data_IF_144855602076
#
_entry.id   IF_144855602076
#
_cell.length_a   1.000
_cell.length_b   1.000
_cell.length_c   1.000
_cell.angle_alpha   90.00
_cell.angle_beta   90.00
_cell.angle_gamma   90.00
#
_symmetry.space_group_name_H-M   'P 1'
#
loop_
_entity.id
_entity.type
_entity.pdbx_description
1 polymer ?
#
# COMPACT_ATOMS: atom_id res chain seq x y z
N UNK A 1 6.06 -2.29 43.70
CA UNK A 1 6.42 -2.29 42.40
C UNK A 1 6.22 -3.44 41.43
N UNK A 2 4.89 -3.38 41.06
CA UNK A 2 4.84 -4.42 39.78
C UNK A 2 5.66 -4.46 38.55
N UNK A 3 6.31 -5.45 38.21
CA UNK A 3 6.74 -5.97 37.34
C UNK A 3 6.03 -5.60 35.62
N UNK A 4 6.11 -4.58 35.30
CA UNK A 4 5.40 -4.71 33.82
C UNK A 4 5.68 -5.48 33.36
N UNK A 5 5.25 -6.41 32.54
CA UNK A 5 5.24 -7.11 31.20
C UNK A 5 5.56 -6.29 30.00
N UNK A 6 6.82 -6.63 29.00
CA UNK A 6 6.24 -6.09 27.80
C UNK A 6 4.85 -6.08 27.17
N UNK A 7 4.50 -6.83 27.24
CA UNK A 7 2.70 -6.77 26.37
C UNK A 7 1.70 -5.67 27.46
N UNK A 8 1.71 -5.11 28.87
CA UNK A 8 1.46 -4.58 29.75
C UNK A 8 1.30 -3.45 29.31
N UNK A 9 1.80 -2.55 28.66
CA UNK A 9 2.05 -1.24 28.15
C UNK A 9 1.40 -0.95 26.74
N UNK A 10 1.39 -2.11 25.93
CA UNK A 10 0.33 -1.24 24.75
C UNK A 10 -0.96 -0.91 24.98
N UNK A 11 -1.03 0.19 24.82
CA UNK A 11 -2.87 0.54 24.67
C UNK A 11 -2.76 2.10 26.11
N UNK A 12 -1.64 2.00 26.67
CA UNK A 12 -1.51 3.18 27.27
C UNK A 12 -0.81 4.46 27.29
N UNK A 13 -1.32 5.44 27.27
CA UNK A 13 -1.11 6.99 27.23
C UNK A 13 0.68 6.82 27.81
N UNK A 14 1.53 7.28 27.10
CA UNK A 14 2.32 7.76 27.06
C UNK A 14 2.91 9.64 26.84
N UNK A 15 3.98 9.69 27.80
CA UNK A 15 4.52 11.17 27.66
C UNK A 15 6.11 10.97 27.64
N UNK A 16 6.59 11.49 26.32
CA UNK A 16 8.30 10.86 26.11
C UNK A 16 8.43 12.09 25.94
N UNK A 17 9.91 12.37 26.80
CA UNK A 17 10.76 13.47 27.00
C UNK A 17 12.00 12.91 25.67
N UNK A 18 12.04 13.30 24.88
CA UNK A 18 13.51 12.88 23.92
C UNK A 18 14.82 13.52 24.61
N UNK A 19 16.24 13.60 23.99
CA UNK A 19 17.88 13.50 24.20
C UNK A 19 17.69 15.33 24.24
N UNK A 20 16.69 15.68 22.91
CA UNK A 20 16.50 17.00 22.92
C UNK A 20 15.85 17.96 23.35
N UNK A 21 14.89 17.07 24.68
CA UNK A 21 13.90 17.71 25.55
C UNK A 21 12.75 18.36 25.13
N UNK A 22 12.79 17.63 23.32
CA UNK A 22 11.29 17.59 22.93
C UNK A 22 10.25 16.66 23.76
N UNK A 23 9.15 17.16 23.63
CA UNK A 23 8.24 16.32 24.37
C UNK A 23 7.08 15.57 23.54
N UNK A 24 7.06 14.18 23.45
CA UNK A 24 6.15 13.34 22.47
C UNK A 24 5.17 12.67 23.07
N UNK A 25 3.48 12.67 23.08
CA UNK A 25 2.93 11.82 23.73
C UNK A 25 1.80 11.11 22.71
N UNK A 26 1.67 10.09 23.18
CA UNK A 26 0.38 9.66 22.77
C UNK A 26 0.06 8.02 23.43
N UNK A 27 -0.87 7.14 22.57
CA UNK A 27 -0.99 5.94 22.92
C UNK A 27 0.01 5.03 22.16
N UNK A 28 0.72 4.07 23.06
CA UNK A 28 1.28 3.25 22.54
C UNK A 28 0.66 2.30 22.06
N UNK A 29 1.24 1.79 20.54
CA UNK A 29 0.54 0.93 19.98
C UNK A 29 1.73 -0.63 19.69
N UNK A 30 2.38 -0.33 19.78
CA UNK A 30 3.36 -1.22 19.62
C UNK A 30 5.17 -0.90 20.30
N UNK A 31 6.02 -1.94 20.02
CA UNK A 31 7.49 -2.00 20.75
C UNK A 31 7.99 -3.20 20.17
N UNK A 32 9.24 -2.87 19.47
CA UNK A 32 9.98 -3.68 18.29
C UNK A 32 11.24 -3.75 19.57
N UNK A 33 11.37 -4.78 20.91
CA UNK A 33 12.75 -3.98 21.40
C UNK A 33 14.13 -4.82 20.43
N UNK A 34 13.85 -5.51 19.25
CA UNK A 34 15.15 -5.96 18.89
C UNK A 34 15.78 -4.65 18.04
N UNK A 35 14.58 -3.80 17.39
CA UNK A 35 14.86 -2.68 16.96
C UNK A 35 14.95 -1.02 17.49
N UNK A 36 14.65 -1.30 18.69
CA UNK A 36 14.56 -0.30 19.35
C UNK A 36 13.73 0.72 19.00
N UNK A 37 12.17 0.51 18.25
CA UNK A 37 11.56 1.27 17.81
C UNK A 37 9.95 1.34 19.10
N UNK A 38 9.29 2.41 19.25
CA UNK A 38 8.65 2.32 20.07
C UNK A 38 7.23 3.66 19.03
N UNK A 39 6.48 2.73 18.76
CA UNK A 39 4.90 3.54 18.27
C UNK A 39 3.81 3.89 19.09
N UNK A 40 3.86 5.34 18.01
CA UNK A 40 2.80 5.88 19.72
C UNK A 40 1.89 6.37 18.52
N UNK A 41 0.44 6.35 18.80
CA UNK A 41 -0.91 7.07 18.30
C UNK A 41 -1.30 7.88 18.77
N UNK A 42 -0.91 9.17 17.96
CA UNK A 42 -1.57 10.68 18.21
C UNK A 42 -2.58 10.89 17.81
N UNK A 43 -3.32 11.21 19.04
CA UNK A 43 -5.03 11.67 18.04
C UNK A 43 -4.70 13.83 18.55
N UNK A 44 -5.08 13.98 17.46
CA UNK A 44 -4.87 15.62 16.75
C UNK A 44 -6.10 16.28 16.04
N UNK A 45 -6.95 16.36 16.26
CA UNK A 45 -8.01 17.17 16.31
C UNK A 45 -8.91 16.45 14.71
N UNK A 46 -10.00 14.94 15.00
CA UNK A 46 -10.28 13.94 14.45
C UNK A 46 -9.70 13.17 13.68
N UNK A 47 -7.97 13.31 13.59
CA UNK A 47 -6.87 12.47 12.67
C UNK A 47 -6.33 11.52 13.82
N UNK A 48 -6.27 10.61 13.55
CA UNK A 48 -5.32 9.58 13.67
C UNK A 48 -3.61 9.80 13.20
N UNK A 49 -2.49 10.77 13.70
CA UNK A 49 -1.25 10.77 13.14
C UNK A 49 -0.68 9.23 13.86
N UNK A 50 0.09 8.69 13.32
CA UNK A 50 1.53 7.66 14.28
C UNK A 50 2.85 8.55 13.71
N UNK A 51 3.55 8.26 15.01
CA UNK A 51 5.06 8.45 15.30
C UNK A 51 5.67 7.53 15.47
N UNK A 52 6.63 7.41 14.97
CA UNK A 52 7.93 6.35 15.14
C UNK A 52 8.76 6.92 15.93
N UNK A 53 9.22 6.58 17.52
CA UNK A 53 10.31 6.64 18.10
C UNK A 53 11.27 5.60 18.32
N UNK A 54 12.78 6.20 18.15
CA UNK A 54 13.81 5.15 18.09
C UNK A 54 13.79 5.20 19.79
N UNK A 55 13.94 4.32 21.04
CA UNK A 55 13.95 4.15 22.38
C UNK A 55 15.37 4.65 22.32
N UNK A 56 16.82 4.74 21.80
CA UNK A 56 17.87 5.19 22.31
C UNK A 56 17.76 6.78 22.42
N UNK A 57 16.90 7.08 22.06
CA UNK A 57 16.72 8.50 22.02
C UNK A 57 15.49 9.13 23.16
N UNK A 58 14.98 7.78 24.22
CA UNK A 58 14.27 8.48 24.99
C UNK A 58 15.33 8.63 25.86
N UNK A 59 14.80 9.93 26.58
CA UNK A 59 15.67 10.38 27.86
C UNK A 59 14.42 10.34 29.20
N UNK A 60 13.54 10.25 28.96
CA UNK A 60 12.60 10.26 29.94
C UNK A 60 11.23 9.40 29.57
N UNK A 61 10.38 8.55 30.29
CA UNK A 61 9.32 8.02 29.97
C UNK A 61 8.50 8.19 31.30
N UNK A 62 7.00 9.09 30.90
CA UNK A 62 6.20 8.38 31.92
C UNK A 62 4.75 7.58 31.36
N UNK A 63 4.26 6.71 31.78
CA UNK A 63 3.01 6.29 31.71
C UNK A 63 1.72 6.97 32.61
N UNK A 64 0.68 7.15 31.80
CA UNK A 64 -0.50 7.43 32.63
C UNK A 64 -1.53 6.31 32.40
N UNK A 65 -2.11 5.58 33.44
CA UNK A 65 -3.42 4.94 33.05
C UNK A 65 -4.34 6.02 32.84
N UNK A 66 -5.01 5.75 31.93
CA UNK A 66 -5.97 6.72 31.24
C UNK A 66 -7.23 6.52 32.14
N UNK A 67 -7.84 7.38 33.00
CA UNK A 67 -9.27 7.46 32.90
C UNK A 67 -9.93 8.06 31.96
N UNK A 68 -11.01 7.42 31.65
CA UNK A 68 -12.23 7.68 30.79
C UNK A 68 -11.97 8.66 29.83
N UNK A 69 -12.84 8.35 28.37
CA UNK A 69 -12.78 8.45 27.04
C UNK A 69 -11.63 8.69 26.10
N UNK A 70 -10.75 8.12 26.24
CA UNK A 70 -9.77 7.69 24.99
C UNK A 70 -10.68 6.11 24.59
N UNK A 71 -11.66 6.27 24.17
CA UNK A 71 -12.33 5.35 23.02
C UNK A 71 -11.13 5.11 22.12
N UNK A 72 -10.55 4.04 22.27
CA UNK A 72 -9.72 3.20 21.21
C UNK A 72 -11.08 3.30 20.43
N UNK A 73 -11.12 3.35 19.21
CA UNK A 73 -11.89 2.67 17.72
C UNK A 73 -12.54 1.63 18.62
N UNK A 74 -13.67 1.56 18.68
CA UNK A 74 -14.07 -0.11 19.07
C UNK A 74 -13.82 -0.96 18.04
N UNK A 75 -13.24 -2.06 18.50
CA UNK A 75 -12.10 -3.55 17.85
C UNK A 75 -13.19 -3.73 17.05
N UNK A 76 -12.96 -3.35 15.54
CA UNK A 76 -13.57 -3.62 14.45
C UNK A 76 -14.13 -5.71 14.87
N UNK A 77 -15.47 -5.27 14.77
CA UNK A 77 -16.00 -6.42 15.27
C UNK A 77 -15.40 -7.52 14.79
N UNK A 78 -15.32 -8.55 15.89
CA UNK A 78 -14.38 -9.64 15.79
C UNK A 78 -15.01 -10.12 14.21
N UNK A 79 -14.64 -10.60 13.47
CA UNK A 79 -14.74 -11.21 12.16
C UNK A 79 -15.06 -12.72 12.81
N UNK A 80 -16.79 -12.52 12.93
CA UNK A 80 -17.38 -13.88 14.01
C UNK A 80 -17.18 -15.16 13.54
N UNK A 81 -16.43 -15.12 12.31
CA UNK A 81 -15.18 -15.87 11.69
C UNK A 81 -14.58 -15.58 10.74
N UNK A 82 -13.05 -15.28 11.00
CA UNK A 82 -11.74 -15.91 9.65
C UNK A 82 -12.54 -16.85 9.64
N UNK A 83 -12.60 -17.23 8.47
CA UNK A 83 -12.94 -18.62 7.72
C UNK A 83 -11.81 -19.37 8.42
N UNK A 84 -12.22 -20.42 9.09
CA UNK A 84 -11.30 -21.83 10.09
C UNK A 84 -10.30 -22.12 8.82
N UNK A 85 -9.16 -21.88 9.15
CA UNK A 85 -8.20 -22.34 8.03
C UNK A 85 -8.13 -24.45 8.08
N UNK A 86 -9.40 -24.78 8.75
CA UNK A 86 -10.09 -25.81 8.90
C UNK A 86 -11.35 -25.86 8.05
N UNK A 87 -11.07 -25.44 6.80
CA UNK A 87 -12.17 -25.71 5.89
C UNK A 87 -12.44 -27.00 5.68
N UNK A 88 -13.52 -27.55 6.18
CA UNK A 88 -14.41 -29.13 6.06
C UNK A 88 -13.80 -29.46 5.01
N UNK A 89 -13.53 -30.86 4.90
CA UNK A 89 -13.17 -32.13 4.50
C UNK A 89 -13.13 -32.21 2.85
N UNK A 90 -13.50 -31.35 2.02
CA UNK A 90 -13.74 -31.02 0.66
C UNK A 90 -13.35 -30.11 -0.37
N UNK A 91 -12.55 -28.79 0.12
CA UNK A 91 -11.40 -28.14 -0.99
C UNK A 91 -10.77 -27.73 -0.14
N UNK A 92 -9.62 -27.29 -0.11
CA UNK A 92 -8.72 -26.49 1.18
C UNK A 92 -8.69 -25.45 0.31
N UNK A 93 -9.21 -24.33 1.30
CA UNK A 93 -8.65 -22.56 0.98
C UNK A 93 -7.55 -22.80 0.71
N UNK A 94 -6.32 -23.01 1.49
CA UNK A 94 -4.58 -22.97 0.82
C UNK A 94 -5.01 -23.60 -0.75
N UNK A 95 -5.65 -24.92 -1.20
CA UNK A 95 -5.29 -24.75 -2.41
C UNK A 95 -5.83 -24.23 -3.56
N UNK A 96 -7.03 -23.45 -3.11
CA UNK A 96 -7.73 -22.44 -3.72
C UNK A 96 -6.50 -21.07 -4.22
N UNK A 97 -6.65 -21.01 -2.50
CA UNK A 97 -5.07 -19.55 -2.71
C UNK A 97 -3.89 -19.46 -3.42
N UNK A 98 -3.60 -21.11 -3.19
CA UNK A 98 -2.54 -21.12 -3.91
C UNK A 98 -2.76 -21.22 -5.65
N UNK A 99 -4.06 -21.92 -6.24
CA UNK A 99 -4.38 -21.94 -7.01
C UNK A 99 -4.38 -20.46 -7.94
N UNK A 100 -4.96 -19.44 -7.46
CA UNK A 100 -4.99 -18.02 -7.71
C UNK A 100 -4.06 -17.38 -7.66
N UNK A 101 -2.96 -17.93 -7.35
CA UNK A 101 -1.68 -17.41 -7.03
C UNK A 101 -0.71 -17.93 -7.79
N UNK A 102 -1.06 -19.48 -8.31
CA UNK A 102 -0.32 -19.64 -9.53
C UNK A 102 -0.53 -19.26 -10.75
N UNK A 103 -2.24 -19.32 -10.89
CA UNK A 103 -2.94 -18.19 -12.11
C UNK A 103 -2.43 -17.07 -12.45
N UNK A 104 -2.35 -16.12 -11.41
CA UNK A 104 -1.87 -14.85 -11.50
C UNK A 104 -0.43 -14.56 -11.47
N UNK A 105 0.69 -15.52 -11.01
CA UNK A 105 1.94 -15.36 -11.35
C UNK A 105 1.95 -16.47 -12.97
N UNK A 106 1.08 -17.38 -13.63
CA UNK A 106 1.35 -17.43 -15.09
C UNK A 106 0.53 -16.24 -15.98
N UNK A 107 -0.04 -15.92 -15.51
CA UNK A 107 -0.99 -14.20 -16.01
C UNK A 107 0.57 -13.26 -16.29
N UNK A 108 0.89 -13.22 -14.98
CA UNK A 108 2.05 -12.42 -14.78
C UNK A 108 3.43 -12.31 -16.06
N UNK A 109 3.50 -13.69 -15.70
CA UNK A 109 4.77 -14.34 -16.74
C UNK A 109 4.60 -13.97 -17.98
N UNK A 110 2.77 -14.34 -18.73
CA UNK A 110 2.66 -13.76 -19.87
C UNK A 110 2.96 -12.67 -20.54
N UNK A 111 2.35 -11.89 -19.30
CA UNK A 111 2.63 -10.14 -19.25
C UNK A 111 4.34 -9.64 -19.70
N UNK A 112 5.06 -10.23 -18.91
CA UNK A 112 6.44 -10.05 -19.00
C UNK A 112 6.98 -10.77 -20.36
N UNK A 113 6.40 -12.00 -20.42
CA UNK A 113 7.31 -12.75 -21.98
C UNK A 113 6.74 -11.37 -22.85
N UNK A 114 5.89 -10.80 -23.22
CA UNK A 114 5.47 -10.04 -24.02
C UNK A 114 6.32 -8.00 -23.86
N UNK A 115 7.37 -8.28 -22.93
CA UNK A 115 8.53 -7.37 -22.91
C UNK A 115 9.57 -7.73 -23.31
N UNK A 116 10.42 -7.23 -24.09
CA UNK A 116 11.82 -7.15 -24.58
C UNK A 116 12.83 -6.50 -23.68
N UNK A 117 14.22 -7.14 -23.53
CA UNK A 117 14.76 -6.90 -22.93
C UNK A 117 15.25 -5.83 -22.90
N UNK A 118 15.43 -4.59 -23.75
CA UNK A 118 15.82 -3.08 -24.02
C UNK A 118 14.38 -2.38 -23.69
N UNK A 119 13.92 -3.05 -23.38
CA UNK A 119 12.40 -2.00 -22.73
C UNK A 119 13.14 -1.51 -21.10
N UNK A 120 12.49 0.15 -21.29
CA UNK A 120 12.58 0.65 -20.00
C UNK A 120 12.17 0.49 -18.69
N UNK A 121 12.65 0.41 -17.34
CA UNK A 121 12.06 -0.52 -16.22
C UNK A 121 10.96 0.53 -16.05
N UNK A 122 11.01 1.54 -16.33
CA UNK A 122 10.05 3.05 -16.03
C UNK A 122 8.66 2.51 -16.88
N UNK A 123 9.07 1.93 -17.84
CA UNK A 123 7.84 1.61 -19.44
C UNK A 123 7.21 0.36 -18.60
N UNK A 124 7.82 -0.80 -17.97
CA UNK A 124 7.33 -1.66 -17.25
C UNK A 124 6.10 -1.08 -15.62
N UNK A 125 6.93 -0.59 -15.16
CA UNK A 125 6.38 0.06 -13.90
C UNK A 125 5.02 0.86 -14.37
N UNK A 126 4.76 1.61 -15.34
CA UNK A 126 3.68 2.29 -16.23
C UNK A 126 2.94 1.00 -16.85
N UNK A 127 3.17 0.30 -17.33
CA UNK A 127 2.29 -0.98 -17.68
C UNK A 127 1.84 -2.00 -16.72
N UNK A 128 2.64 -2.47 -15.70
CA UNK A 128 2.32 -2.88 -14.50
C UNK A 128 0.87 -1.96 -13.86
N UNK A 129 1.20 -0.67 -13.71
CA UNK A 129 0.19 0.07 -13.00
C UNK A 129 -0.98 0.12 -14.16
N UNK A 130 -1.26 0.68 -15.01
CA UNK A 130 -2.23 0.28 -16.17
C UNK A 130 -2.76 -1.06 -15.83
N UNK A 131 -2.31 -2.09 -15.98
CA UNK A 131 -2.25 -3.72 -15.75
C UNK A 131 -3.43 -3.69 -14.77
N UNK A 132 -3.10 -3.13 -13.54
CA UNK A 132 -3.84 -3.27 -12.21
C UNK A 132 -5.46 -2.39 -12.56
N UNK A 133 -5.25 -1.39 -13.33
CA UNK A 133 -6.64 -0.31 -13.53
C UNK A 133 -7.98 -1.03 -14.85
N UNK A 134 -6.59 -2.06 -15.25
CA UNK A 134 -7.31 -2.20 -17.19
C UNK A 134 -6.81 -3.31 -17.34
N UNK A 135 -7.45 -4.59 -17.24
CA UNK A 135 -6.59 -5.70 -17.05
C UNK A 135 -6.74 -6.42 -18.89
N UNK A 136 -7.08 -5.58 -19.97
CA UNK A 136 -7.32 -5.86 -21.49
C UNK A 136 -6.14 -5.27 -21.83
N UNK A 137 -5.09 -4.26 -21.28
CA UNK A 137 -4.20 -3.63 -21.80
C UNK A 137 -3.11 -4.76 -22.54
N UNK A 138 -2.72 -4.63 -23.29
CA UNK A 138 -0.87 -5.23 -24.25
C UNK A 138 -0.08 -4.60 -23.86
N UNK A 139 1.15 -5.03 -24.09
CA UNK A 139 2.18 -4.76 -24.27
C UNK A 139 2.78 -4.95 -26.21
N UNK A 140 2.58 -3.55 -26.86
CA UNK A 140 2.95 -3.90 -28.22
C UNK A 140 4.20 -3.60 -28.41
N UNK A 141 5.46 -5.04 -29.03
CA UNK A 141 6.32 -5.17 -28.82
C UNK A 141 7.10 -4.79 -30.28
N UNK A 142 6.14 -4.62 -31.33
CA UNK A 142 7.23 -3.59 -32.30
C UNK A 142 6.84 -2.17 -32.25
N UNK A 143 5.82 -1.86 -31.79
CA UNK A 143 6.13 -0.32 -31.63
C UNK A 143 6.72 0.44 -30.28
N UNK A 144 6.59 -0.82 -29.86
CA UNK A 144 7.23 -0.49 -28.21
C UNK A 144 6.62 0.75 -27.19
N UNK A 145 5.04 0.25 -27.32
CA UNK A 145 3.87 1.11 -26.67
C UNK A 145 3.17 0.47 -25.66
N UNK A 146 2.28 0.51 -24.95
CA UNK A 146 1.27 -0.01 -24.16
C UNK A 146 -0.16 0.08 -24.83
N UNK A 147 -0.59 -0.72 -25.31
CA UNK A 147 -1.90 -1.09 -26.43
C UNK A 147 -3.12 -0.68 -25.13
N UNK A 148 -4.01 0.16 -25.37
CA UNK A 148 -5.10 0.26 -24.60
C UNK A 148 -6.25 0.09 -25.35
N UNK A 149 -6.41 0.53 -26.20
CA UNK A 149 -7.61 0.10 -27.49
C UNK A 149 -6.80 0.52 -28.85
N UNK A 150 -7.55 -0.08 -30.10
CA UNK A 150 -7.15 0.41 -31.18
C UNK A 150 -7.04 1.89 -31.39
N UNK A 151 -7.42 2.80 -30.53
CA UNK A 151 -7.86 4.16 -30.70
C UNK A 151 -7.24 5.07 -29.15
N UNK A 152 -6.56 4.07 -28.88
CA UNK A 152 -6.02 4.92 -27.53
C UNK A 152 -4.39 3.72 -26.92
N UNK A 153 -3.89 4.44 -26.82
CA UNK A 153 -1.86 4.13 -26.96
C UNK A 153 -1.43 4.88 -25.91
N UNK A 154 -0.21 4.25 -25.19
CA UNK A 154 0.27 5.30 -24.14
C UNK A 154 1.73 5.34 -24.34
N UNK A 155 2.37 5.91 -24.65
CA UNK A 155 3.59 6.12 -25.20
C UNK A 155 4.82 6.85 -24.28
N UNK A 156 5.80 6.33 -23.91
CA UNK A 156 7.31 7.20 -23.60
C UNK A 156 7.74 8.72 -24.33
N UNK A 157 7.36 9.86 -24.55
CA UNK A 157 7.21 10.70 -24.90
C UNK A 157 7.01 11.98 -24.14
N UNK A 158 8.29 12.73 -23.77
CA UNK A 158 9.69 12.39 -24.65
C UNK A 158 10.37 11.16 -23.72
N UNK A 159 10.10 11.20 -22.10
CA UNK A 159 10.77 9.76 -21.48
C UNK A 159 9.49 8.68 -20.74
N UNK A 160 9.75 7.60 -20.56
CA UNK A 160 8.98 6.70 -19.98
C UNK A 160 8.84 7.17 -18.36
N UNK A 161 9.34 7.91 -18.15
CA UNK A 161 9.31 8.92 -16.72
C UNK A 161 8.30 9.47 -16.17
N UNK A 162 7.63 10.20 -17.62
CA UNK A 162 6.55 10.87 -17.38
C UNK A 162 5.49 10.20 -19.49
N UNK A 163 4.79 8.73 -18.77
CA UNK A 163 4.23 8.32 -19.63
C UNK A 163 2.86 9.44 -20.72
N UNK A 164 2.37 9.26 -21.91
CA UNK A 164 1.45 10.15 -22.00
C UNK A 164 0.37 8.68 -22.85
N UNK A 165 -0.64 9.67 -22.27
CA UNK A 165 -1.66 8.71 -23.27
C UNK A 165 -1.95 9.59 -24.66
N UNK A 166 -2.20 8.86 -25.74
CA UNK A 166 -2.45 9.88 -26.93
C UNK A 166 -3.53 8.68 -27.55
N UNK A 167 -4.02 9.70 -28.81
CA UNK A 167 -5.30 9.10 -28.73
C UNK A 167 -4.78 8.82 -30.90
N UNK A 168 -4.90 7.75 -31.16
CA UNK A 168 -5.26 7.18 -32.87
C UNK A 168 -5.94 8.36 -33.60
N UNK A 169 -5.16 9.33 -34.66
CA UNK A 169 -6.30 9.63 -36.08
C UNK A 169 -7.43 8.72 -35.76
N UNK A 170 -8.69 9.22 -35.44
CA UNK A 170 -10.22 8.96 -35.94
C UNK A 170 -10.87 8.78 -34.40
N UNK A 171 -10.17 8.89 -33.17
CA UNK A 171 -10.86 8.51 -32.67
C UNK A 171 -11.65 9.74 -31.62
N UNK A 172 -12.86 9.17 -31.51
CA UNK A 172 -14.28 9.62 -30.79
C UNK A 172 -14.03 10.19 -29.45
N UNK A 173 -14.89 11.29 -29.52
CA UNK A 173 -15.07 11.82 -27.89
C UNK A 173 -14.94 11.04 -26.68
N UNK A 174 -15.51 9.97 -26.66
CA UNK A 174 -15.63 9.09 -25.44
C UNK A 174 -14.37 8.71 -25.50
N UNK A 175 -13.45 8.28 -26.26
CA UNK A 175 -12.19 7.96 -26.15
C UNK A 175 -11.19 8.76 -25.76
N UNK A 176 -10.97 10.39 -25.86
CA UNK A 176 -10.49 11.24 -25.36
C UNK A 176 -10.76 11.20 -23.46
N UNK A 177 -11.83 11.17 -23.72
CA UNK A 177 -12.12 11.00 -22.22
C UNK A 177 -11.77 10.23 -21.10
N UNK A 178 -11.51 9.12 -21.84
CA UNK A 178 -10.85 7.57 -21.65
C UNK A 178 -9.04 7.95 -21.43
N UNK A 179 -8.75 8.34 -22.48
CA UNK A 179 -7.15 8.80 -22.28
C UNK A 179 -6.93 9.56 -21.30
N UNK A 180 -7.55 10.99 -21.44
CA UNK A 180 -7.74 12.00 -19.96
C UNK A 180 -7.69 10.83 -18.97
N UNK A 181 -8.48 9.85 -18.10
CA UNK A 181 -8.05 8.84 -17.12
C UNK A 181 -7.13 8.29 -17.63
N UNK A 182 -6.88 7.35 -18.02
CA UNK A 182 -5.47 7.23 -18.08
C UNK A 182 -4.52 7.63 -17.91
N UNK A 183 -4.44 9.17 -18.60
CA UNK A 183 -3.44 10.30 -18.13
C UNK A 183 -3.08 10.36 -16.67
N UNK A 184 -4.44 10.89 -15.81
CA UNK A 184 -4.84 11.25 -14.68
C UNK A 184 -3.94 9.74 -13.93
N UNK A 185 -4.24 8.72 -14.36
CA UNK A 185 -4.06 7.23 -13.01
C UNK A 185 -2.17 7.10 -13.72
N UNK A 186 -2.17 7.69 -14.83
CA UNK A 186 -0.37 7.56 -14.84
C UNK A 186 0.33 9.00 -13.84
N UNK A 187 -0.45 10.02 -13.99
CA UNK A 187 0.16 10.97 -13.06
C UNK A 187 0.01 11.00 -11.43
N UNK A 188 -0.57 10.42 -11.01
CA UNK A 188 -1.17 9.97 -9.40
C UNK A 188 -0.06 9.21 -8.75
N UNK A 189 1.19 9.30 -9.19
CA UNK A 189 2.40 8.90 -8.39
C UNK A 189 3.32 10.03 -7.99
N UNK A 190 2.82 11.11 -8.10
CA UNK A 190 3.32 12.35 -7.01
C UNK A 190 2.47 13.05 -6.54
N UNK A 191 2.23 13.32 -5.28
CA UNK A 191 2.02 13.86 -3.92
C UNK A 191 2.65 13.87 -2.57
#
# INVERSE_FOLDING_TARGET
MSIIKEDDAVGYYATLTLVDDTKVEGTIFTYNPKEGLLVLLQKHDEQTNMKMVRTPYIKEFQLSNAEEESHLPPALDSFSELPSMHAGRDKSIFKHATTQLKNAEATREKHFSEVTADTPIAAVDAYLKLLRLYPFIEWNKDEGVIQVSDTVIVVGDPDWKTPKAVLVDGASDKEKQFADRLQVALSNGKK
#
